data_IF_841613142252
#
_entry.id   IF_841613142252
#
_cell.length_a   1.000
_cell.length_b   1.000
_cell.length_c   1.000
_cell.angle_alpha   90.00
_cell.angle_beta   90.00
_cell.angle_gamma   90.00
#
_symmetry.space_group_name_H-M   'P 1'
#
loop_
_entity.id
_entity.type
_entity.pdbx_description
1 polymer ?
#
# COMPACT_ATOMS: atom_id res chain seq x y z
N UNK A 1 -1.76 -7.28 16.51
CA UNK A 1 -2.36 -6.53 16.18
C UNK A 1 -2.39 -5.35 17.04
N UNK A 2 -2.17 -3.80 16.86
CA UNK A 2 -2.59 -2.88 17.71
C UNK A 2 -2.98 -1.51 17.61
N UNK A 3 -4.38 -1.87 17.34
CA UNK A 3 -5.01 -0.82 17.24
C UNK A 3 -5.04 0.85 18.00
N UNK A 4 -4.16 0.56 19.28
CA UNK A 4 -3.73 1.76 19.94
C UNK A 4 -2.95 3.02 19.37
N UNK A 5 -2.08 2.50 17.46
CA UNK A 5 -1.43 3.05 17.25
C UNK A 5 -1.97 4.55 16.75
N UNK A 6 -1.43 5.64 16.76
CA UNK A 6 -1.99 6.92 16.86
C UNK A 6 -2.72 7.17 15.25
N UNK A 7 -3.24 8.00 15.28
CA UNK A 7 -4.54 7.93 13.92
C UNK A 7 -3.63 9.10 13.15
N UNK A 8 -3.39 8.22 12.06
CA UNK A 8 -2.64 8.41 10.75
C UNK A 8 -3.67 10.22 10.00
N UNK A 9 -4.34 9.70 9.99
CA UNK A 9 -5.02 11.00 9.80
C UNK A 9 -5.25 11.98 10.58
N UNK A 10 -5.16 11.95 11.91
CA UNK A 10 -5.09 13.31 13.08
C UNK A 10 -3.77 14.10 12.68
N UNK A 11 -2.69 13.24 12.98
CA UNK A 11 -1.33 13.32 12.51
C UNK A 11 -1.23 14.62 11.54
N UNK A 12 -1.48 13.50 10.14
CA UNK A 12 -0.63 14.49 8.71
C UNK A 12 -2.29 15.20 8.57
N UNK A 13 -3.32 15.05 8.46
CA UNK A 13 -4.37 16.05 7.61
C UNK A 13 -4.68 16.77 8.66
N UNK A 14 -5.05 16.21 9.94
CA UNK A 14 -5.60 17.63 10.97
C UNK A 14 -4.42 18.05 11.55
N UNK A 15 -3.33 17.20 11.76
CA UNK A 15 -1.96 17.92 12.14
C UNK A 15 -1.87 18.49 14.01
N UNK A 16 -2.92 17.80 14.61
CA UNK A 16 -2.89 17.58 15.73
C UNK A 16 -2.75 16.21 16.75
N UNK A 17 -2.64 15.26 15.42
CA UNK A 17 -2.44 14.13 16.63
C UNK A 17 -0.58 13.90 16.68
N UNK A 18 -0.55 12.74 17.76
CA UNK A 18 -0.01 11.86 17.84
C UNK A 18 1.01 11.72 17.00
N UNK A 19 2.25 11.45 16.75
CA UNK A 19 3.01 11.35 15.60
C UNK A 19 3.44 9.47 16.00
N UNK A 20 2.61 8.80 15.06
CA UNK A 20 2.73 7.42 15.03
C UNK A 20 4.15 6.74 14.89
N UNK A 21 4.97 7.23 14.22
CA UNK A 21 6.03 6.70 14.08
C UNK A 21 6.77 5.77 15.48
N UNK A 22 6.81 6.90 16.12
CA UNK A 22 7.57 6.04 17.61
C UNK A 22 6.62 4.49 17.66
N UNK A 23 5.51 4.35 17.85
CA UNK A 23 4.77 3.27 18.30
C UNK A 23 4.70 2.35 17.64
N UNK A 24 4.99 2.55 16.04
CA UNK A 24 5.11 1.59 14.69
C UNK A 24 6.24 0.70 15.04
N UNK A 25 7.64 2.05 15.31
CA UNK A 25 9.15 1.24 15.45
C UNK A 25 8.90 0.32 16.27
N UNK A 26 8.09 1.12 17.48
CA UNK A 26 8.58 -0.32 19.05
C UNK A 26 7.86 -1.53 18.08
N UNK A 27 6.38 -1.66 17.35
CA UNK A 27 5.97 -3.03 17.42
C UNK A 27 6.80 -3.41 16.11
N UNK A 28 7.71 -2.82 15.20
CA UNK A 28 8.76 -3.73 14.09
C UNK A 28 9.65 -4.35 15.26
N UNK A 29 10.48 -3.49 16.64
CA UNK A 29 11.10 -4.57 17.19
C UNK A 29 10.89 -5.79 17.75
N UNK A 30 9.57 -5.55 18.34
CA UNK A 30 8.66 -6.27 19.14
C UNK A 30 8.55 -7.88 18.20
N UNK A 31 8.27 -7.36 16.78
CA UNK A 31 7.94 -8.53 15.92
C UNK A 31 9.31 -9.04 15.26
N UNK A 32 10.37 -8.48 15.42
CA UNK A 32 11.91 -8.65 15.35
C UNK A 32 12.18 -9.59 16.38
N UNK A 33 11.82 -9.38 17.90
CA UNK A 33 12.30 -10.02 19.02
C UNK A 33 11.29 -10.93 18.91
N UNK A 34 10.15 -11.27 18.38
CA UNK A 34 9.53 -12.60 18.26
C UNK A 34 9.92 -13.48 17.13
N UNK A 35 10.72 -13.05 16.56
CA UNK A 35 11.55 -13.96 14.99
C UNK A 35 11.16 -13.50 14.35
N UNK A 36 10.32 -12.75 14.04
CA UNK A 36 9.73 -12.38 12.12
C UNK A 36 11.19 -12.42 11.34
N UNK A 37 11.18 -13.01 10.18
CA UNK A 37 12.15 -12.60 9.63
C UNK A 37 12.43 -11.55 8.37
N UNK A 38 10.96 -10.92 8.24
CA UNK A 38 10.38 -9.93 7.67
C UNK A 38 9.42 -9.01 8.01
N UNK A 39 9.36 -7.88 8.17
CA UNK A 39 8.10 -6.98 8.38
C UNK A 39 7.07 -6.37 6.76
N UNK A 40 5.94 -6.36 7.07
CA UNK A 40 5.00 -5.39 6.02
C UNK A 40 4.35 -4.75 6.65
N UNK A 41 3.71 -3.93 5.95
CA UNK A 41 2.93 -2.23 6.35
C UNK A 41 1.48 -2.16 5.82
N UNK A 42 0.17 -3.40 6.15
CA UNK A 42 -0.94 -3.76 5.39
C UNK A 42 -1.61 -2.05 5.68
N UNK A 43 -1.24 -1.10 4.63
CA UNK A 43 -1.70 0.26 5.09
C UNK A 43 -0.45 1.20 4.50
N UNK A 44 -1.34 1.87 2.63
CA UNK A 44 -0.71 2.82 2.62
C UNK A 44 -0.26 4.39 2.98
N UNK A 45 -1.60 4.82 3.75
CA UNK A 45 -1.08 6.07 4.78
C UNK A 45 0.15 5.49 5.69
N UNK A 46 0.21 4.37 6.19
CA UNK A 46 1.57 4.13 7.22
C UNK A 46 2.66 4.18 6.73
N UNK A 47 2.73 3.91 5.53
CA UNK A 47 3.96 4.06 5.18
C UNK A 47 4.74 5.75 5.06
N UNK A 48 3.97 6.39 5.28
CA UNK A 48 4.60 7.62 5.77
C UNK A 48 5.97 7.86 6.61
N UNK A 49 5.75 6.25 7.78
CA UNK A 49 6.40 6.26 8.65
C UNK A 49 7.32 4.81 8.08
N UNK A 50 6.99 4.31 7.33
CA UNK A 50 8.14 3.55 6.34
C UNK A 50 9.17 3.46 7.20
N UNK A 51 10.13 4.45 7.19
CA UNK A 51 11.71 4.80 7.32
C UNK A 51 11.96 4.69 9.07
N UNK A 52 10.83 5.48 10.15
CA UNK A 52 11.11 5.13 10.93
C UNK A 52 10.81 3.10 12.08
N UNK A 53 10.04 2.39 11.09
CA UNK A 53 9.76 1.31 11.02
C UNK A 53 11.23 0.75 11.10
N UNK A 54 11.57 0.95 9.74
CA UNK A 54 12.71 0.50 8.80
C UNK A 54 14.41 0.31 9.72
N UNK A 55 14.20 1.85 10.30
CA UNK A 55 15.80 2.12 10.85
C UNK A 55 15.57 1.74 12.46
N UNK A 56 14.52 0.98 12.99
CA UNK A 56 14.12 0.42 14.34
C UNK A 56 14.40 -1.17 14.04
N UNK A 57 14.60 -1.79 13.12
CA UNK A 57 14.85 -3.05 12.93
C UNK A 57 15.67 -3.62 11.71
N UNK A 58 16.66 -4.97 11.86
CA UNK A 58 17.36 -4.70 11.35
C UNK A 58 17.14 -5.92 10.13
N UNK A 59 15.72 -6.32 10.31
CA UNK A 59 15.39 -7.21 9.01
C UNK A 59 14.67 -5.91 8.25
N UNK A 60 14.50 -6.87 6.84
CA UNK A 60 14.10 -6.30 6.24
C UNK A 60 12.52 -5.97 6.35
N UNK A 61 12.23 -4.47 5.89
CA UNK A 61 10.49 -4.11 5.60
C UNK A 61 9.89 -3.92 4.60
N UNK A 62 9.23 -4.74 4.06
CA UNK A 62 9.15 -4.49 3.03
C UNK A 62 8.09 -3.58 2.17
N UNK A 63 8.36 -2.81 1.21
CA UNK A 63 7.94 -1.66 0.99
C UNK A 63 6.78 -1.91 -0.19
N UNK A 64 5.39 -1.51 0.17
CA UNK A 64 4.20 -1.79 -0.67
C UNK A 64 4.09 -1.11 -1.54
N UNK A 65 4.36 0.27 -1.55
CA UNK A 65 4.30 1.17 -2.10
C UNK A 65 5.20 1.01 -3.91
N UNK A 66 6.52 0.52 -3.37
CA UNK A 66 7.24 -0.35 -4.19
C UNK A 66 7.06 -1.16 -5.11
N UNK A 67 6.51 -2.20 -4.52
CA UNK A 67 5.53 -3.09 -5.06
C UNK A 67 4.39 -2.99 -5.90
N UNK A 68 3.79 -2.25 -5.62
CA UNK A 68 2.81 -1.52 -6.35
C UNK A 68 2.84 -0.71 -7.37
N UNK A 69 3.54 -0.27 -7.42
CA UNK A 69 4.75 1.03 -8.86
C UNK A 69 5.37 0.04 -9.58
N UNK A 70 6.02 -1.07 -9.37
CA UNK A 70 6.47 -1.89 -10.32
C UNK A 70 5.34 -2.73 -10.96
N UNK A 71 4.65 -3.42 -9.98
CA UNK A 71 3.24 -3.50 -10.57
C UNK A 71 2.90 -2.59 -11.97
N UNK A 72 2.76 -1.72 -11.29
CA UNK A 72 2.13 -1.07 -12.62
C UNK A 72 2.77 -1.02 -14.06
N UNK A 73 4.35 -0.81 -13.42
CA UNK A 73 5.14 -0.58 -14.51
C UNK A 73 5.35 -1.98 -15.13
N UNK A 74 5.29 -3.21 -14.59
CA UNK A 74 5.28 -4.44 -16.02
C UNK A 74 4.01 -4.59 -16.01
N UNK A 75 2.31 -4.15 -15.57
CA UNK A 75 1.30 -4.42 -16.42
C UNK A 75 0.74 -3.56 -17.14
N UNK A 76 1.27 -2.19 -17.04
CA UNK A 76 0.81 -1.29 -17.35
C UNK A 76 2.16 -0.21 -17.94
N UNK A 77 2.68 -0.40 -18.79
CA UNK A 77 3.72 0.31 -19.51
C UNK A 77 3.59 1.08 -20.39
N UNK A 78 2.32 0.92 -21.12
CA UNK A 78 2.11 2.20 -22.20
C UNK A 78 1.31 3.21 -21.49
N UNK A 79 0.63 3.40 -20.12
CA UNK A 79 0.07 4.27 -19.33
C UNK A 79 0.78 5.45 -18.87
N UNK A 80 0.46 6.53 -19.24
CA UNK A 80 1.01 7.62 -18.15
C UNK A 80 0.53 8.13 -17.22
N UNK A 81 -0.55 8.44 -17.23
CA UNK A 81 -1.78 8.35 -16.15
C UNK A 81 -2.51 7.19 -15.23
N UNK A 82 -2.08 7.57 -14.10
CA UNK A 82 -2.29 6.35 -13.06
C UNK A 82 -3.15 7.24 -12.41
N UNK A 83 -4.39 6.21 -12.22
CA UNK A 83 -5.94 7.19 -11.34
C UNK A 83 -5.20 6.69 -9.70
N UNK A 84 -5.70 7.14 -8.75
CA UNK A 84 -5.82 7.16 -7.52
C UNK A 84 -7.06 6.84 -6.53
N UNK A 85 -7.45 5.54 -6.04
CA UNK A 85 -8.56 5.67 -5.24
C UNK A 85 -7.92 5.37 -3.72
N UNK A 86 -7.77 6.96 -3.27
CA UNK A 86 -7.15 6.66 -1.72
C UNK A 86 -7.87 7.45 -0.93
N UNK A 87 -7.27 7.43 0.08
CA UNK A 87 -7.67 9.05 1.67
C UNK A 87 -6.41 9.54 0.84
N UNK A 88 -7.20 11.10 1.60
CA UNK A 88 -6.30 12.26 0.84
C UNK A 88 -4.97 12.21 1.19
N UNK A 89 -4.63 11.52 2.44
CA UNK A 89 -3.14 11.36 2.81
C UNK A 89 -2.04 11.26 2.29
N UNK A 90 -2.85 9.95 1.25
CA UNK A 90 -1.75 9.86 0.16
C UNK A 90 -1.06 10.86 -0.55
N UNK A 91 -2.05 11.64 -0.86
CA UNK A 91 -1.75 12.45 -1.78
C UNK A 91 -0.56 14.22 -1.24
N UNK A 92 -1.27 14.13 -0.19
CA UNK A 92 -0.51 14.81 1.09
C UNK A 92 1.19 14.82 1.13
N UNK A 93 1.11 13.37 1.44
CA UNK A 93 2.35 12.79 2.24
C UNK A 93 3.35 12.26 0.71
N UNK A 94 2.64 12.40 -0.67
CA UNK A 94 3.08 12.29 -2.13
C UNK A 94 4.05 10.65 -2.24
N UNK A 95 3.20 9.92 -1.42
CA UNK A 95 3.92 8.54 -1.45
C UNK A 95 4.12 7.96 -2.89
N UNK A 96 3.38 7.72 -3.61
CA UNK A 96 3.48 7.48 -5.01
C UNK A 96 4.19 8.62 -5.46
N UNK A 97 3.69 9.64 -5.31
CA UNK A 97 4.59 10.76 -6.53
C UNK A 97 5.15 10.34 -7.27
N UNK A 98 6.46 10.73 -6.55
CA UNK A 98 7.77 10.30 -6.48
C UNK A 98 8.20 9.68 -7.04
N UNK A 99 7.72 8.30 -7.21
CA UNK A 99 7.93 6.60 -7.46
C UNK A 99 7.53 6.90 -9.11
N UNK A 100 6.52 7.24 -8.93
CA UNK A 100 5.65 7.90 -10.72
C UNK A 100 6.56 8.88 -11.33
N UNK A 101 6.92 9.83 -10.92
CA UNK A 101 7.73 11.06 -11.25
C UNK A 101 8.96 10.31 -12.26
N UNK A 102 9.33 9.57 -11.50
CA UNK A 102 10.79 8.24 -11.81
C UNK A 102 10.56 7.70 -12.99
N UNK A 103 9.37 7.45 -13.27
CA UNK A 103 8.86 6.44 -14.61
C UNK A 103 8.36 7.44 -15.62
N UNK A 104 8.01 8.73 -15.18
CA UNK A 104 7.83 9.51 -16.68
C UNK A 104 5.83 9.01 -16.21
N UNK A 105 5.59 8.64 -14.98
CA UNK A 105 3.88 8.71 -14.93
C UNK A 105 3.59 9.68 -14.19
N UNK A 106 2.00 10.21 -14.38
CA UNK A 106 1.58 11.18 -13.57
C UNK A 106 0.02 10.68 -12.48
N UNK A 107 0.03 11.24 -11.31
CA UNK A 107 -1.01 10.59 -10.62
C UNK A 107 -2.18 11.01 -11.04
N UNK A 108 -3.56 10.80 -10.96
CA UNK A 108 -4.48 11.63 -11.54
C UNK A 108 -5.89 10.85 -10.28
N UNK A 109 -6.19 12.10 -10.09
CA UNK A 109 -7.11 12.00 -8.71
C UNK A 109 -8.56 11.89 -9.28
N UNK A 110 -9.83 11.75 -8.52
CA UNK A 110 -10.96 12.03 -8.28
C UNK A 110 -11.00 13.53 -8.27
N UNK A 111 -11.78 14.19 -8.86
CA UNK A 111 -12.32 15.46 -8.80
C UNK A 111 -12.84 16.07 -6.91
N UNK A 112 -13.37 17.01 -6.37
CA UNK A 112 -13.82 17.46 -5.13
C UNK A 112 -14.64 16.98 -4.65
N UNK A 113 -15.38 16.52 -5.40
CA UNK A 113 -17.18 15.93 -5.10
C UNK A 113 -16.73 14.27 -5.36
N UNK A 114 -16.15 13.88 -6.51
CA UNK A 114 -15.85 12.49 -6.12
C UNK A 114 -14.85 11.88 -5.05
N UNK A 115 -13.80 12.82 -4.70
CA UNK A 115 -12.81 12.46 -3.55
C UNK A 115 -13.71 12.32 -2.72
N UNK A 116 -14.29 13.58 -2.36
CA UNK A 116 -15.45 13.78 -0.97
C UNK A 116 -15.84 12.64 -1.07
N UNK A 117 -17.23 11.65 -2.11
CA UNK A 117 -17.92 10.50 -1.84
C UNK A 117 -16.83 9.35 -1.54
N UNK A 118 -15.36 9.40 -2.24
CA UNK A 118 -14.47 8.02 -1.92
C UNK A 118 -14.12 8.06 -0.87
N UNK A 119 -14.10 9.25 0.06
CA UNK A 119 -13.23 9.00 1.55
C UNK A 119 -14.64 8.87 2.61
N UNK A 120 -15.68 9.10 2.38
CA UNK A 120 -17.16 8.77 2.88
C UNK A 120 -17.36 7.38 2.63
N UNK A 121 -17.03 6.44 1.66
CA UNK A 121 -16.85 5.41 1.64
C UNK A 121 -15.88 4.63 2.20
N UNK A 122 -15.27 4.83 2.24
CA UNK A 122 -13.90 4.56 3.12
C UNK A 122 -14.21 4.52 4.43
N UNK A 123 -14.80 5.79 5.05
CA UNK A 123 -15.42 6.26 6.57
C UNK A 123 -16.54 4.66 7.05
N UNK A 124 -17.32 4.51 5.98
CA UNK A 124 -18.51 3.65 6.29
C UNK A 124 -17.97 2.06 6.67
N UNK A 125 -16.62 1.78 5.22
CA UNK A 125 -16.52 0.71 5.31
C UNK A 125 -15.44 0.65 6.41
N UNK A 126 -14.27 0.96 6.86
CA UNK A 126 -13.86 0.93 8.32
C UNK A 126 -14.89 1.04 9.62
N UNK A 127 -16.26 1.96 9.72
CA UNK A 127 -17.23 1.29 10.50
C UNK A 127 -18.44 0.03 10.37
N UNK A 128 -17.90 -1.04 9.46
CA UNK A 128 -18.04 -1.92 9.26
C UNK A 128 -19.55 -2.32 8.07
N UNK A 129 -19.41 -1.17 7.85
CA UNK A 129 -20.93 -0.94 6.45
C UNK A 129 -20.65 -1.35 5.18
N UNK A 130 -20.64 -2.66 4.73
CA UNK A 130 -20.38 -2.96 3.13
C UNK A 130 -21.75 -3.24 2.78
N UNK A 131 -21.79 -2.68 1.39
CA UNK A 131 -23.55 -2.51 0.92
C UNK A 131 -23.18 -2.26 -0.25
N UNK A 132 -24.12 -2.83 -1.44
CA UNK A 132 -24.15 -3.23 -2.65
C UNK A 132 -24.29 -1.18 -2.92
N UNK A 133 -24.61 -0.51 -2.18
CA UNK A 133 -24.95 0.86 -2.73
C UNK A 133 -23.65 1.93 -2.31
N UNK A 134 -22.83 1.27 -1.79
CA UNK A 134 -21.60 1.19 -1.23
C UNK A 134 -20.70 0.99 -2.51
N UNK A 135 -20.85 0.05 -3.06
CA UNK A 135 -20.47 -0.71 -4.37
C UNK A 135 -20.53 0.43 -5.46
N UNK A 136 -21.78 0.71 -5.75
CA UNK A 136 -22.18 1.93 -6.74
C UNK A 136 -21.81 2.93 -6.73
N UNK A 137 -21.17 3.48 -5.44
CA UNK A 137 -20.63 4.69 -5.45
C UNK A 137 -19.14 4.98 -5.98
N UNK A 138 -18.57 3.43 -5.22
CA UNK A 138 -17.32 3.15 -5.65
C UNK A 138 -17.07 3.39 -6.94
N UNK A 139 -17.77 2.19 -8.00
CA UNK A 139 -17.92 2.29 -9.14
C UNK A 139 -18.30 3.67 -10.05
N UNK A 140 -18.83 4.63 -9.28
CA UNK A 140 -19.05 6.31 -9.71
C UNK A 140 -17.71 6.46 -9.64
N UNK A 141 -17.14 6.78 -9.03
CA UNK A 141 -15.21 7.02 -8.84
C UNK A 141 -14.87 6.45 -9.56
N UNK A 142 -14.52 5.24 -10.17
CA UNK A 142 -14.01 4.51 -11.35
C UNK A 142 -14.75 5.01 -12.84
N UNK A 143 -15.28 5.54 -12.99
CA UNK A 143 -16.19 5.97 -14.19
C UNK A 143 -15.56 7.49 -13.95
N UNK A 144 -15.64 8.39 -13.13
CA UNK A 144 -15.25 9.22 -13.17
C UNK A 144 -13.82 9.71 -13.82
N UNK A 145 -13.00 8.64 -12.98
CA UNK A 145 -11.58 8.72 -13.64
C UNK A 145 -11.22 8.05 -14.67
N UNK A 146 -12.39 6.93 -15.41
CA UNK A 146 -12.10 6.70 -16.69
C UNK A 146 -12.52 7.70 -17.63
N UNK A 147 -13.59 9.06 -17.25
CA UNK A 147 -13.97 9.69 -18.21
C UNK A 147 -12.56 10.89 -18.34
N UNK A 148 -11.66 10.70 -17.42
CA UNK A 148 -10.15 11.52 -17.52
C UNK A 148 -9.30 10.97 -18.00
N UNK A 149 -9.74 9.79 -18.86
CA UNK A 149 -8.92 9.07 -19.84
C UNK A 149 -7.67 8.22 -19.14
N UNK A 150 -8.31 7.82 -17.88
CA UNK A 150 -7.45 6.88 -17.18
C UNK A 150 -7.52 5.42 -17.34
N UNK A 151 -6.57 4.90 -17.92
CA UNK A 151 -6.38 2.81 -18.11
C UNK A 151 -7.03 2.27 -17.14
N UNK A 152 -5.63 2.89 -16.40
CA UNK A 152 -5.92 1.76 -14.37
C UNK A 152 -5.75 3.13 -13.23
N UNK A 153 -6.47 2.15 -12.47
CA UNK A 153 -5.84 2.99 -10.92
C UNK A 153 -5.62 2.10 -9.79
N UNK A 154 -5.09 2.77 -9.08
CA UNK A 154 -4.53 1.66 -7.42
C UNK A 154 -5.82 2.02 -6.86
N UNK A 155 -5.90 0.92 -5.89
CA UNK A 155 -6.54 0.71 -4.77
C UNK A 155 -5.73 0.79 -3.62
N UNK A 156 -5.22 1.84 -3.37
CA UNK A 156 -4.68 2.61 -2.31
C UNK A 156 -5.01 2.45 -0.59
N UNK A 157 -6.36 2.10 -0.54
CA UNK A 157 -6.95 2.13 0.97
C UNK A 157 -7.39 0.83 1.10
N UNK A 158 -6.86 -0.13 1.84
CA UNK A 158 -7.57 -1.39 2.59
C UNK A 158 -8.59 -1.83 2.48
N UNK A 159 -9.45 -0.90 3.17
CA UNK A 159 -11.13 -0.45 3.11
C UNK A 159 -11.45 -0.93 1.79
N UNK A 160 -11.08 0.03 0.89
CA UNK A 160 -11.83 -0.49 -0.37
C UNK A 160 -11.09 -1.64 -1.10
N UNK A 161 -10.79 -2.32 -0.62
CA UNK A 161 -10.36 -3.89 -0.94
C UNK A 161 -11.44 -4.78 -0.73
N UNK A 162 -12.06 -4.45 0.39
CA UNK A 162 -13.51 -5.17 0.97
C UNK A 162 -14.53 -4.55 0.43
N UNK A 163 -14.19 -3.81 -0.50
CA UNK A 163 -15.73 -3.77 -1.80
C UNK A 163 -15.60 -4.91 -2.86
N UNK A 164 -14.71 -5.28 -3.13
CA UNK A 164 -14.45 -6.02 -4.09
C UNK A 164 -14.09 -5.17 -5.09
N UNK A 165 -12.97 -5.87 -6.46
CA UNK A 165 -12.50 -5.25 -7.37
C UNK A 165 -13.30 -5.46 -8.62
N UNK A 166 -13.96 -7.03 -8.63
CA UNK A 166 -13.92 -7.47 -9.70
C UNK A 166 -15.34 -7.28 -10.86
N UNK A 167 -15.78 -6.21 -10.29
CA UNK A 167 -17.36 -5.70 -11.09
C UNK A 167 -17.09 -3.99 -11.02
N UNK A 168 -15.63 -3.54 -10.85
CA UNK A 168 -15.38 -1.66 -11.23
C UNK A 168 -15.42 -1.61 -12.54
N UNK A 169 -15.57 -1.20 -13.17
CA UNK A 169 -15.43 -0.35 -14.16
C UNK A 169 -14.10 0.20 -15.25
N UNK A 170 -13.35 -0.07 -14.49
CA UNK A 170 -11.56 1.03 -14.84
C UNK A 170 -10.89 -0.46 -13.95
N UNK A 171 -10.36 -0.72 -15.09
CA UNK A 171 -8.69 -1.73 -14.34
C UNK A 171 -8.41 -1.48 -12.91
N UNK A 172 -7.59 -1.91 -12.36
CA UNK A 172 -7.72 -1.81 -10.84
C UNK A 172 -6.63 -2.48 -10.26
N UNK A 173 -5.15 -2.04 -9.35
CA UNK A 173 -4.45 -2.46 -9.20
C UNK A 173 -4.42 -2.64 -7.54
N UNK A 174 -4.52 -3.69 -6.42
CA UNK A 174 -5.00 -3.22 -5.73
C UNK A 174 -3.59 -3.82 -4.54
N UNK A 175 -3.58 -2.62 -3.76
CA UNK A 175 -2.33 -2.82 -3.06
C UNK A 175 -2.22 -3.67 -2.17
N UNK A 176 -3.50 -4.07 -1.39
CA UNK A 176 -3.11 -4.89 -0.57
C UNK A 176 -3.05 -6.54 -1.07
N UNK A 177 -3.75 -7.06 -2.21
CA UNK A 177 -3.62 -8.02 -3.05
C UNK A 177 -2.39 -7.89 -3.51
N UNK A 178 -1.34 -7.24 -4.06
CA UNK A 178 -0.16 -7.02 -4.42
C UNK A 178 0.95 -7.38 -3.60
N UNK A 179 0.80 -6.87 -2.01
CA UNK A 179 1.54 -6.87 -0.71
C UNK A 179 1.09 -8.52 -0.36
N UNK A 180 -0.05 -9.21 -0.23
CA UNK A 180 -0.44 -10.34 0.02
C UNK A 180 0.14 -11.52 -1.05
N UNK A 181 0.01 -11.37 -2.09
CA UNK A 181 0.60 -11.75 -2.95
C UNK A 181 2.29 -12.09 -3.01
N UNK A 182 2.86 -10.44 -2.84
CA UNK A 182 4.51 -10.38 -3.16
C UNK A 182 4.93 -11.62 -1.20
N UNK A 183 4.32 -11.47 -0.57
CA UNK A 183 4.65 -11.97 0.68
C UNK A 183 4.84 -13.48 0.64
N UNK A 184 3.63 -14.22 -0.06
CA UNK A 184 3.17 -15.43 -0.70
C UNK A 184 5.00 -16.07 -1.20
N UNK A 185 4.91 -15.17 -2.53
CA UNK A 185 6.08 -15.58 -3.40
C UNK A 185 7.32 -15.40 -2.89
N UNK A 186 7.43 -14.24 -1.53
CA UNK A 186 8.79 -14.57 -1.00
C UNK A 186 9.26 -15.76 -0.09
N UNK A 187 7.68 -16.20 0.38
CA UNK A 187 7.81 -17.28 1.55
C UNK A 187 8.05 -18.72 0.61
N UNK A 188 7.44 -18.92 -0.58
CA UNK A 188 7.50 -19.47 -0.89
C UNK A 188 8.77 -20.20 -1.80
N UNK A 189 9.32 -18.95 -2.16
CA UNK A 189 10.81 -18.62 -3.31
C UNK A 189 11.81 -17.92 -2.92
N UNK A 190 12.27 -18.29 -1.40
CA UNK A 190 13.28 -17.47 -0.67
C UNK A 190 14.72 -17.38 -0.90
N UNK A 191 15.12 -18.12 -2.31
CA UNK A 191 16.30 -17.99 -3.06
C UNK A 191 16.26 -16.86 -3.95
N UNK A 192 14.92 -16.87 -4.48
CA UNK A 192 14.48 -15.58 -5.56
C UNK A 192 14.82 -14.35 -4.90
N UNK A 193 14.17 -14.39 -4.00
CA UNK A 193 14.15 -12.78 -3.03
C UNK A 193 14.73 -13.02 -1.17
N UNK A 194 16.07 -12.81 -1.74
CA UNK A 194 17.06 -13.07 -0.50
C UNK A 194 16.74 -12.00 0.18
N UNK A 195 16.18 -12.29 1.49
CA UNK A 195 16.02 -10.80 2.24
C UNK A 195 17.20 -10.82 3.41
N UNK A 196 17.62 -9.56 2.94
CA UNK A 196 18.89 -9.27 3.59
C UNK A 196 18.64 -8.85 4.70
N UNK A 197 19.54 -9.26 6.21
CA UNK A 197 19.25 -8.92 6.96
C UNK A 197 19.07 -9.76 8.27
N UNK A 198 19.12 -11.00 8.03
CA UNK A 198 19.02 -12.52 8.68
C UNK A 198 20.16 -13.02 9.15
N UNK A 199 20.95 -13.23 10.40
CA UNK A 199 21.90 -13.40 10.77
C UNK A 199 21.67 -15.24 10.09
N UNK A 200 20.74 -15.60 9.98
CA UNK A 200 21.26 -16.98 9.03
C UNK A 200 21.33 -17.75 8.04
N UNK A 201 21.25 -16.35 7.27
CA UNK A 201 21.80 -16.12 5.61
C UNK A 201 23.17 -16.41 5.72
N UNK A 202 23.59 -17.09 6.10
CA UNK A 202 25.03 -18.16 5.93
C UNK A 202 24.53 -18.56 4.52
N UNK A 203 25.76 -18.19 3.25
CA UNK A 203 25.74 -18.82 2.03
C UNK A 203 25.90 -20.16 2.28
N UNK A 204 25.13 -20.96 1.17
CA UNK A 204 24.88 -22.52 1.17
C UNK A 204 26.19 -22.22 -0.38
N UNK A 205 27.49 -21.61 0.21
CA UNK A 205 28.73 -21.57 -0.91
C UNK A 205 29.01 -23.10 -0.80
N UNK A 206 28.81 -23.87 -2.06
CA UNK A 206 29.47 -25.03 -2.25
C UNK A 206 29.62 -26.31 -1.74
N UNK A 207 29.33 -27.52 -1.78
CA UNK A 207 29.77 -28.30 -2.21
C UNK A 207 29.56 -29.45 -3.75
N UNK A 208 29.80 -28.82 -4.85
CA UNK A 208 29.88 -29.42 -5.53
C UNK A 208 31.23 -30.27 -5.91
N UNK A 209 31.54 -31.29 -5.27
CA UNK A 209 32.86 -32.05 -5.67
C UNK A 209 32.52 -33.51 -4.92
N UNK A 210 31.92 -34.77 -5.59
CA UNK A 210 32.29 -35.53 -6.29
C UNK A 210 31.26 -36.73 -7.24
#
# INVERSE_FOLDING_TARGET
NNPKVPSRIKAIIEGNGEDPGPVMADMGRRLEAWGADFLVIPCNTAHFYYDAVQEAVKIPVINMIDLVVNQVKADFARETHIGMLASPAVAITKLYTRRFDTLGMTEVWPDKEHQDRLFNIIRQVKAGGISLDLHRQYAQVCDHLKDQGVGVAIVACTELSALGGNDLPLDTIDASQVLAEAIVRMVKHPSEYPLTGHPGSSRISGNNNR
#
